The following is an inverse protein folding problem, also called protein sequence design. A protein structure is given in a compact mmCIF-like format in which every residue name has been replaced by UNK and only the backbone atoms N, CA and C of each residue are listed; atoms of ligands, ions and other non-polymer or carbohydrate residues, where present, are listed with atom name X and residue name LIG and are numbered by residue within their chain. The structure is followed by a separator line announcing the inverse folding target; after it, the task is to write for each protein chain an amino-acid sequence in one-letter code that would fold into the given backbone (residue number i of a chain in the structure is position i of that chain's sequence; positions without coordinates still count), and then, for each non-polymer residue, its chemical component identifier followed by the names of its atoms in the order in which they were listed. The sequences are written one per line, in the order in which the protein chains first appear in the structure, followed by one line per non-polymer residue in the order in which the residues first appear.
data_IF_733573598563
#
_entry.id   IF_733573598563
#
_cell.length_a   1.000
_cell.length_b   1.000
_cell.length_c   1.000
_cell.angle_alpha   90.00
_cell.angle_beta   90.00
_cell.angle_gamma   90.00
#
_symmetry.space_group_name_H-M   'P 1'
#
loop_
_entity.id
_entity.type
_entity.pdbx_description
1 polymer ?
#
# COMPACT_ATOMS: atom_id res chain seq x y z
N UNK A 1 41.99 4.55 -16.69
CA UNK A 1 40.78 4.07 -16.07
C UNK A 1 40.23 4.33 -14.99
N UNK A 2 40.91 3.95 -13.93
CA UNK A 2 40.73 4.33 -12.26
C UNK A 2 40.32 5.90 -11.97
N UNK A 3 40.86 6.78 -12.89
CA UNK A 3 40.60 8.62 -12.37
C UNK A 3 38.81 8.44 -13.28
N UNK A 4 38.65 7.64 -14.28
CA UNK A 4 37.44 8.37 -14.70
C UNK A 4 35.87 7.30 -14.00
N UNK A 5 36.46 6.12 -13.50
CA UNK A 5 35.84 5.02 -12.74
C UNK A 5 35.02 5.54 -11.54
N UNK A 6 36.33 6.75 -10.65
CA UNK A 6 35.94 7.75 -9.45
C UNK A 6 35.65 8.39 -9.65
N UNK A 7 35.37 9.14 -10.97
CA UNK A 7 34.89 10.64 -11.05
C UNK A 7 33.26 10.01 -11.16
N UNK A 8 32.88 9.17 -11.92
CA UNK A 8 31.44 9.25 -12.27
C UNK A 8 30.75 8.11 -10.49
N UNK A 9 32.06 7.43 -9.72
CA UNK A 9 31.56 7.11 -8.18
C UNK A 9 31.07 8.71 -8.01
N UNK A 10 31.71 9.75 -7.67
CA UNK A 10 31.86 10.48 -6.64
C UNK A 10 30.39 11.56 -7.41
N UNK A 11 30.63 11.50 -8.90
CA UNK A 11 29.19 12.34 -8.89
C UNK A 11 27.71 11.33 -8.70
N UNK A 12 27.64 9.87 -8.94
CA UNK A 12 26.38 9.43 -8.54
C UNK A 12 26.23 9.41 -6.54
N UNK A 13 27.65 9.52 -5.93
CA UNK A 13 27.24 9.87 -4.34
C UNK A 13 27.01 10.99 -4.02
N UNK A 14 27.27 12.41 -5.03
CA UNK A 14 26.93 13.72 -5.08
C UNK A 14 25.55 13.95 -5.28
N UNK A 15 24.86 13.41 -5.98
CA UNK A 15 23.56 13.12 -7.16
C UNK A 15 22.73 12.47 -5.97
N UNK A 16 23.22 10.96 -5.31
CA UNK A 16 22.05 10.56 -4.22
C UNK A 16 22.25 11.50 -2.55
N UNK A 17 23.48 12.25 -2.30
CA UNK A 17 23.08 13.25 -1.31
C UNK A 17 22.02 14.63 -1.50
N UNK A 18 22.12 14.66 -2.56
CA UNK A 18 21.12 15.62 -2.68
C UNK A 18 19.81 14.85 -3.03
N UNK A 19 19.49 14.29 -3.45
CA UNK A 19 18.02 13.12 -3.50
C UNK A 19 17.86 12.89 -2.06
N UNK A 20 18.06 12.98 -1.49
CA UNK A 20 18.41 12.60 -0.10
C UNK A 20 18.14 13.64 1.02
N UNK A 21 18.58 14.91 0.63
CA UNK A 21 18.29 16.01 1.15
C UNK A 21 16.90 16.46 0.77
N UNK A 22 16.58 16.72 -0.64
CA UNK A 22 14.83 16.61 -1.15
C UNK A 22 14.21 15.95 -0.38
N UNK A 23 14.42 14.48 0.35
CA UNK A 23 13.44 13.56 0.69
C UNK A 23 13.20 14.22 2.18
N UNK A 24 14.36 14.44 2.70
CA UNK A 24 14.31 15.02 4.21
C UNK A 24 13.39 16.57 4.12
N UNK A 25 13.73 17.25 3.15
CA UNK A 25 12.78 18.58 3.13
C UNK A 25 11.73 18.31 3.16
N UNK A 26 11.10 17.31 2.64
CA UNK A 26 10.01 17.06 1.97
C UNK A 26 9.25 16.26 2.91
N UNK A 27 10.01 15.27 3.73
CA UNK A 27 9.17 14.70 4.81
C UNK A 27 9.16 15.76 6.29
N UNK A 28 9.85 16.93 6.69
CA UNK A 28 9.80 17.97 7.19
C UNK A 28 8.31 18.68 6.82
N UNK A 29 8.05 19.13 5.53
CA UNK A 29 7.21 20.06 5.15
C UNK A 29 6.13 19.57 4.97
N UNK A 30 6.20 18.30 4.54
CA UNK A 30 4.86 17.38 4.35
C UNK A 30 4.15 16.80 5.93
N UNK A 31 5.32 16.90 6.85
CA UNK A 31 5.16 16.76 8.02
C UNK A 31 4.19 18.20 8.96
N UNK A 32 4.36 19.21 8.44
CA UNK A 32 4.02 20.40 8.90
C UNK A 32 5.08 21.17 9.56
N UNK A 33 5.95 20.45 10.07
CA UNK A 33 7.56 21.05 10.75
C UNK A 33 8.06 22.30 9.58
N UNK A 34 8.42 23.35 10.99
CA UNK A 34 9.43 24.79 10.35
C UNK A 34 10.89 24.14 10.23
N UNK A 35 11.89 24.35 10.16
CA UNK A 35 13.37 24.09 10.06
C UNK A 35 13.92 24.43 11.18
N UNK A 36 13.73 25.28 12.29
CA UNK A 36 14.02 25.64 13.32
C UNK A 36 13.52 24.50 14.64
N UNK A 37 12.23 24.00 14.61
CA UNK A 37 11.70 23.29 15.09
C UNK A 37 11.98 22.41 15.13
N UNK A 38 12.29 21.85 13.67
CA UNK A 38 12.62 20.19 13.16
C UNK A 38 14.01 20.36 14.16
N UNK A 39 15.10 20.81 13.85
CA UNK A 39 16.00 20.90 14.12
C UNK A 39 16.42 20.84 15.75
N UNK A 40 15.29 21.84 16.24
CA UNK A 40 15.48 21.32 18.12
C UNK A 40 15.09 20.09 18.70
N UNK A 41 14.20 19.41 17.71
CA UNK A 41 13.38 18.16 18.11
C UNK A 41 14.79 17.41 17.35
N UNK A 42 15.57 17.43 17.11
CA UNK A 42 16.48 16.68 16.19
C UNK A 42 18.15 16.80 17.41
N UNK A 43 17.89 17.96 18.20
CA UNK A 43 18.92 18.23 18.96
C UNK A 43 20.08 19.06 17.88
N UNK A 44 20.17 19.59 16.95
CA UNK A 44 20.77 19.69 15.90
C UNK A 44 20.77 21.78 15.61
N UNK A 45 21.65 21.80 15.34
CA UNK A 45 22.08 23.50 14.73
C UNK A 45 20.69 23.32 13.82
N UNK A 46 19.93 24.73 13.42
CA UNK A 46 19.57 25.32 12.26
C UNK A 46 20.38 24.53 10.60
N UNK A 47 21.45 25.63 11.10
CA UNK A 47 22.00 25.31 9.90
C UNK A 47 23.12 23.78 9.68
N UNK A 48 23.07 23.01 10.15
CA UNK A 48 23.45 21.92 10.12
C UNK A 48 22.42 21.09 9.46
N UNK A 49 20.90 20.71 9.89
CA UNK A 49 19.46 20.56 8.87
C UNK A 49 19.94 21.21 7.76
N UNK A 50 19.84 21.96 7.56
CA UNK A 50 19.64 22.76 6.10
C UNK A 50 20.84 22.38 5.40
N UNK A 51 22.32 22.39 5.96
CA UNK A 51 23.22 21.41 5.10
C UNK A 51 22.77 19.82 4.91
N UNK A 52 22.10 18.71 5.33
CA UNK A 52 21.42 17.75 5.03
C UNK A 52 20.62 18.01 4.28
N UNK A 53 19.54 18.91 3.95
CA UNK A 53 18.29 19.08 3.03
C UNK A 53 18.59 19.70 1.71
N UNK A 54 20.39 20.43 1.70
CA UNK A 54 20.72 21.24 0.62
C UNK A 54 21.50 19.79 -0.17
N UNK A 55 21.92 18.67 0.54
CA UNK A 55 23.13 17.84 0.42
C UNK A 55 24.35 18.08 0.40
N UNK A 56 24.88 19.57 1.09
CA UNK A 56 25.93 19.70 1.92
C UNK A 56 26.49 18.99 2.61
N UNK A 57 25.66 18.09 3.28
CA UNK A 57 26.58 17.31 4.20
C UNK A 57 25.33 16.01 4.42
N UNK A 58 25.87 14.70 4.62
CA UNK A 58 24.91 13.58 4.75
C UNK A 58 24.62 13.05 5.85
N UNK A 59 23.42 13.07 6.34
CA UNK A 59 22.84 12.67 8.15
C UNK A 59 23.31 11.63 7.81
N UNK A 60 23.79 11.11 9.51
CA UNK A 60 23.65 9.58 9.92
C UNK A 60 22.30 9.42 10.19
N UNK A 61 22.70 7.57 9.99
CA UNK A 61 21.33 6.75 10.06
C UNK A 61 20.34 7.08 11.50
N UNK A 62 21.08 7.39 12.30
CA UNK A 62 20.23 7.76 13.73
C UNK A 62 19.38 9.35 13.61
N UNK A 63 20.09 10.35 12.54
CA UNK A 63 19.11 11.93 12.45
C UNK A 63 17.69 10.75 11.34
N UNK A 64 18.23 10.53 10.23
CA UNK A 64 17.00 9.82 8.97
C UNK A 64 15.54 9.24 10.60
N UNK A 65 16.31 8.05 11.01
CA UNK A 65 14.99 7.21 11.87
C UNK A 65 14.24 8.37 12.82
N UNK A 66 15.09 9.49 13.45
CA UNK A 66 14.43 10.35 14.30
C UNK A 66 13.69 11.37 13.05
N UNK A 67 13.78 11.60 12.23
CA UNK A 67 13.56 12.33 11.20
C UNK A 67 12.10 11.57 10.83
N UNK A 68 12.25 10.41 10.73
CA UNK A 68 11.15 9.89 10.04
C UNK A 68 10.04 9.61 10.98
N UNK A 69 10.46 8.95 12.20
CA UNK A 69 9.44 8.75 13.30
C UNK A 69 8.72 10.57 13.18
N UNK A 70 9.36 11.13 13.73
CA UNK A 70 9.11 12.61 13.65
C UNK A 70 8.12 13.32 12.82
N UNK A 71 8.29 12.57 11.48
CA UNK A 71 7.22 13.15 10.32
C UNK A 71 5.96 12.31 9.80
N UNK A 72 6.36 11.03 11.19
CA UNK A 72 5.33 10.33 10.54
C UNK A 72 5.50 9.02 9.17
N UNK A 73 6.48 9.18 9.02
CA UNK A 73 6.89 8.21 7.61
C UNK A 73 7.99 6.66 7.76
N UNK A 74 7.87 6.48 6.98
CA UNK A 74 8.78 5.16 7.24
C UNK A 74 9.86 5.26 6.74
N UNK A 75 11.02 4.81 7.64
CA UNK A 75 12.95 5.09 7.52
C UNK A 75 12.84 4.83 6.14
N UNK A 76 12.29 4.36 5.42
CA UNK A 76 12.42 3.64 3.74
C UNK A 76 12.18 4.37 3.02
N UNK A 77 11.32 5.38 3.19
CA UNK A 77 11.60 6.63 2.62
C UNK A 77 12.36 7.54 2.13
N UNK A 78 13.52 7.39 3.01
CA UNK A 78 14.79 7.81 2.11
C UNK A 78 15.83 7.24 1.57
N UNK A 79 15.42 6.09 1.29
CA UNK A 79 15.99 5.53 0.20
C UNK A 79 15.52 4.50 -0.45
N UNK A 80 14.22 4.82 -1.18
CA UNK A 80 13.25 4.18 -1.92
C UNK A 80 13.64 5.31 -3.31
N UNK A 81 14.02 4.39 -4.38
CA UNK A 81 14.60 5.29 -5.79
C UNK A 81 13.26 5.74 -6.52
N UNK A 82 12.32 5.24 -5.67
CA UNK A 82 10.73 5.85 -6.05
C UNK A 82 10.13 6.56 -5.47
N UNK A 83 10.73 7.12 -4.30
CA UNK A 83 10.43 8.49 -3.56
C UNK A 83 9.18 8.09 -3.25
N UNK A 84 8.70 7.78 -2.16
CA UNK A 84 7.38 7.09 -1.79
C UNK A 84 6.15 8.53 -1.79
N UNK A 85 5.27 8.45 -2.25
CA UNK A 85 4.13 9.59 -2.57
C UNK A 85 4.01 9.77 -0.98
N UNK A 86 4.43 11.53 -0.67
CA UNK A 86 3.58 11.93 0.77
C UNK A 86 2.19 11.92 0.13
N UNK A 87 1.66 11.16 1.63
CA UNK A 87 -0.17 11.38 1.59
C UNK A 87 -0.42 13.31 1.20
N UNK A 88 -0.52 13.25 0.07
CA UNK A 88 -0.88 14.84 -0.14
C UNK A 88 -1.54 15.86 1.03
N UNK A 89 -0.47 16.81 1.68
CA UNK A 89 -1.68 17.69 2.20
C UNK A 89 -2.88 18.50 1.63
N UNK A 90 -2.69 18.71 0.46
CA UNK A 90 -3.53 19.77 -0.29
C UNK A 90 -4.77 18.67 -0.73
N UNK A 91 -4.84 17.69 -0.22
CA UNK A 91 -6.43 16.77 -0.07
C UNK A 91 -7.69 18.08 1.16
N UNK A 92 -8.34 18.32 0.32
CA UNK A 92 -8.83 19.35 1.45
C UNK A 92 -9.65 18.30 2.04
N UNK A 93 -9.43 18.10 3.51
CA UNK A 93 -10.03 17.17 4.66
C UNK A 93 -10.80 16.99 4.50
N UNK A 94 -11.87 18.04 4.26
CA UNK A 94 -13.36 18.01 3.99
C UNK A 94 -14.24 17.35 3.38
N UNK A 95 -13.48 17.21 2.10
CA UNK A 95 -13.42 16.84 0.77
C UNK A 95 -13.52 14.83 1.19
N UNK A 96 -11.98 14.46 1.91
CA UNK A 96 -11.39 13.70 2.10
C UNK A 96 -13.00 12.77 2.91
N UNK A 97 -12.84 13.24 3.92
CA UNK A 97 -13.68 12.58 4.81
C UNK A 97 -15.42 12.31 4.53
N UNK A 98 -16.14 13.21 3.31
CA UNK A 98 -17.47 13.42 2.53
C UNK A 98 -16.74 11.84 1.81
N UNK A 99 -15.96 11.74 1.34
CA UNK A 99 -16.00 10.75 -0.30
C UNK A 99 -15.81 9.51 0.91
N UNK A 100 -14.85 9.49 2.31
CA UNK A 100 -14.38 8.12 2.04
C UNK A 100 -16.16 7.75 3.41
N UNK A 101 -16.72 8.86 3.87
CA UNK A 101 -18.25 8.11 4.35
C UNK A 101 -19.27 7.70 3.60
N UNK A 102 -18.77 8.10 1.53
CA UNK A 102 -19.68 7.94 1.01
C UNK A 102 -19.41 6.36 0.45
N UNK A 103 -17.92 6.21 0.37
CA UNK A 103 -17.60 5.01 0.30
C UNK A 103 -17.84 3.74 1.53
N UNK A 104 -18.27 4.35 2.72
CA UNK A 104 -18.18 3.27 3.86
C UNK A 104 -19.80 2.78 3.90
N UNK A 105 -20.90 4.34 3.18
CA UNK A 105 -21.83 3.93 3.22
C UNK A 105 -22.66 2.77 1.77
N UNK A 106 -21.82 3.11 1.02
CA UNK A 106 -22.04 2.06 -0.39
C UNK A 106 -21.63 0.78 0.23
N UNK A 107 -20.35 0.49 0.81
CA UNK A 107 -20.14 -0.69 0.93
C UNK A 107 -20.84 -1.29 2.20
N UNK A 108 -21.55 -0.43 2.93
CA UNK A 108 -22.55 -1.10 4.31
C UNK A 108 -24.26 -1.23 3.42
N UNK A 109 -24.13 -0.40 2.64
CA UNK A 109 -25.71 -0.98 1.58
C UNK A 109 -25.14 -2.45 0.73
N UNK A 110 -24.23 -2.38 0.21
CA UNK A 110 -24.27 -3.18 -0.36
C UNK A 110 -23.93 -5.05 0.49
N UNK A 111 -23.07 -4.73 1.92
CA UNK A 111 -23.36 -5.88 2.53
C UNK A 111 -24.28 -6.42 3.10
N UNK A 112 -25.31 -5.15 3.13
CA UNK A 112 -26.86 -5.64 3.74
C UNK A 112 -27.47 -5.48 2.53
N UNK A 113 -27.74 -5.41 1.48
CA UNK A 113 -27.92 -6.37 0.19
C UNK A 113 -27.58 -7.88 0.70
N UNK A 114 -26.46 -7.63 0.04
CA UNK A 114 -25.81 -9.18 0.07
C UNK A 114 -26.11 -10.14 0.87
N UNK A 115 -26.03 -9.54 2.07
CA UNK A 115 -26.92 -10.86 3.61
C UNK A 115 -28.60 -10.48 3.34
N UNK A 116 -28.79 -10.03 2.21
CA UNK A 116 -30.50 -9.81 2.08
C UNK A 116 -31.59 -9.51 3.04
N UNK A 117 -31.04 -8.72 4.06
CA UNK A 117 -31.49 -7.56 5.10
C UNK A 117 -32.31 -6.35 4.58
N UNK A 118 -33.68 -5.89 4.99
CA UNK A 118 -34.52 -4.74 5.03
C UNK A 118 -33.45 -3.85 6.29
N UNK A 119 -32.93 -2.37 5.30
CA UNK A 119 -33.12 -1.29 6.23
C UNK A 119 -33.39 -1.37 7.57
N UNK A 120 -34.15 -1.71 7.86
CA UNK A 120 -34.95 -2.15 9.54
C UNK A 120 -34.78 -3.19 10.42
N UNK A 121 -33.90 -4.20 9.77
CA UNK A 121 -33.02 -5.33 10.60
C UNK A 121 -31.97 -4.75 11.34
N UNK A 122 -31.44 -3.82 9.94
CA UNK A 122 -30.01 -3.08 10.77
C UNK A 122 -30.29 -1.69 11.95
N UNK A 123 -31.23 -1.36 11.76
CA UNK A 123 -31.85 -0.43 12.53
C UNK A 123 -32.21 -1.09 13.72
N UNK A 124 -32.86 -1.97 13.98
CA UNK A 124 -33.52 -2.52 14.91
C UNK A 124 -32.21 -3.36 15.86
N UNK A 125 -31.39 -3.43 15.02
CA UNK A 125 -30.07 -3.76 15.86
C UNK A 125 -29.03 -3.07 16.34
N UNK A 126 -29.14 -1.81 15.67
CA UNK A 126 -28.34 -0.39 16.51
C UNK A 126 -28.67 0.02 16.92
N UNK A 127 -30.03 0.37 17.51
CA UNK A 127 -31.18 1.03 17.87
C UNK A 127 -31.48 2.09 17.62
N UNK A 128 -31.37 2.63 15.92
CA UNK A 128 -31.54 3.56 15.18
C UNK A 128 -32.16 3.68 14.38
N UNK A 129 -32.86 4.46 13.74
CA UNK A 129 -34.08 4.68 13.11
C UNK A 129 -33.25 4.35 11.68
N UNK A 130 -34.65 3.40 10.95
CA UNK A 130 -34.38 3.12 9.28
C UNK A 130 -34.42 4.38 8.63
N UNK A 131 -34.55 5.56 8.99
CA UNK A 131 -33.63 7.41 8.02
C UNK A 131 -32.32 7.38 8.74
N UNK A 132 -31.94 7.01 9.70
CA UNK A 132 -30.57 7.18 10.26
C UNK A 132 -30.04 6.12 9.76
N UNK A 133 -30.30 4.61 8.69
CA UNK A 133 -29.67 4.01 8.41
C UNK A 133 -29.26 4.41 6.88
N UNK A 134 -30.33 4.82 6.41
CA UNK A 134 -30.41 5.51 5.05
C UNK A 134 -29.17 6.69 4.97
N UNK A 135 -29.22 7.39 5.99
CA UNK A 135 -28.06 8.69 6.12
C UNK A 135 -26.19 8.05 5.83
N UNK A 136 -26.75 7.36 6.62
CA UNK A 136 -25.15 5.89 6.65
C UNK A 136 -25.00 5.52 5.49
N UNK A 137 -25.77 5.23 4.90
CA UNK A 137 -26.04 4.30 3.50
C UNK A 137 -25.63 5.52 1.98
N UNK A 138 -25.95 6.44 2.75
CA UNK A 138 -25.90 7.61 1.47
C UNK A 138 -24.86 8.41 1.72
N UNK A 139 -23.60 8.47 3.35
CA UNK A 139 -22.79 8.65 3.30
C UNK A 139 -23.34 10.22 3.88
N UNK A 140 -24.27 10.68 3.87
CA UNK A 140 -24.65 12.34 4.46
C UNK A 140 -24.21 12.13 5.92
N UNK A 141 -24.17 10.86 6.55
CA UNK A 141 -23.59 10.43 8.19
C UNK A 141 -22.67 9.89 7.71
N UNK A 142 -21.76 9.92 8.56
CA UNK A 142 -20.65 8.79 9.08
C UNK A 142 -21.93 7.99 10.13
N UNK A 143 -21.52 6.44 10.05
CA UNK A 143 -21.88 6.20 11.26
C UNK A 143 -20.38 5.48 11.95
N UNK A 144 -21.19 5.22 13.26
CA UNK A 144 -20.45 5.66 14.41
C UNK A 144 -19.28 4.07 14.68
N UNK A 145 -18.25 4.20 14.93
CA UNK A 145 -16.84 3.06 14.93
C UNK A 145 -17.43 2.03 15.31
N UNK A 146 -18.02 2.50 16.35
CA UNK A 146 -18.69 1.59 17.33
C UNK A 146 -19.69 0.06 17.00
N UNK A 147 -20.91 1.20 16.16
CA UNK A 147 -22.37 0.88 15.53
C UNK A 147 -21.66 0.05 14.26
N UNK A 148 -20.36 0.48 13.69
CA UNK A 148 -19.80 0.09 12.43
C UNK A 148 -19.17 -1.47 12.76
N UNK A 149 -18.37 -1.78 13.71
CA UNK A 149 -18.17 -3.06 14.31
C UNK A 149 -19.32 -3.59 14.45
N UNK A 150 -20.02 -3.15 15.73
CA UNK A 150 -21.35 -4.22 15.75
C UNK A 150 -22.16 -4.88 14.46
N UNK A 151 -22.10 -4.49 12.91
CA UNK A 151 -22.44 -4.83 11.82
C UNK A 151 -21.60 -5.69 11.70
N UNK A 152 -20.31 -5.78 11.51
CA UNK A 152 -20.05 -6.93 11.18
C UNK A 152 -20.39 -8.44 11.43
N UNK A 153 -20.21 -8.42 12.53
CA UNK A 153 -20.81 -9.73 12.82
C UNK A 153 -22.31 -10.43 12.50
N UNK A 154 -22.98 -8.66 12.00
CA UNK A 154 -24.56 -9.11 11.93
C UNK A 154 -24.27 -9.79 9.85
N UNK A 155 -23.68 -8.55 9.48
CA UNK A 155 -23.59 -8.81 8.22
C UNK A 155 -22.30 -9.53 7.17
N UNK A 156 -21.95 -10.58 8.49
CA UNK A 156 -20.75 -11.60 8.44
C UNK A 156 -19.92 -11.19 7.27
N UNK A 157 -19.21 -9.44 7.31
CA UNK A 157 -18.42 -9.20 6.94
C UNK A 157 -17.22 -8.95 7.92
N UNK A 158 -15.46 -9.05 7.48
CA UNK A 158 -14.29 -8.29 8.48
C UNK A 158 -14.70 -6.78 8.42
N UNK A 159 -14.10 -6.61 9.30
CA UNK A 159 -13.96 -4.99 9.75
C UNK A 159 -13.24 -4.49 8.60
N UNK A 160 -12.15 -5.02 8.28
CA UNK A 160 -11.17 -4.63 6.97
C UNK A 160 -12.47 -4.69 5.82
N UNK A 161 -13.02 -5.02 5.29
CA UNK A 161 -13.68 -4.67 4.14
C UNK A 161 -14.32 -3.07 4.36
N UNK A 162 -14.66 -2.55 5.45
CA UNK A 162 -15.02 -1.34 5.72
C UNK A 162 -13.68 -0.10 5.60
N UNK A 163 -12.75 -1.00 5.94
CA UNK A 163 -11.36 -0.14 6.39
C UNK A 163 -10.57 -0.06 5.09
N UNK A 164 -10.05 -0.97 4.41
CA UNK A 164 -9.91 -0.93 3.10
C UNK A 164 -10.67 -0.26 1.94
N UNK A 165 -11.71 -0.05 2.06
CA UNK A 165 -12.43 0.15 0.97
C UNK A 165 -12.07 1.52 -0.02
N UNK A 166 -11.02 2.35 -0.01
CA UNK A 166 -10.55 3.39 -0.18
C UNK A 166 -9.07 2.90 -1.23
N UNK A 167 -8.71 1.47 -0.86
CA UNK A 167 -7.64 0.45 -1.44
C UNK A 167 -7.77 -0.35 -2.72
N UNK A 168 -9.36 -0.64 -2.52
CA UNK A 168 -9.86 -1.79 -3.23
C UNK A 168 -10.13 -1.32 -4.72
N UNK A 169 -10.33 -0.28 -5.16
CA UNK A 169 -10.22 -0.06 -6.25
C UNK A 169 -9.96 -0.37 -7.62
N UNK A 170 -9.04 -1.00 -7.45
CA UNK A 170 -7.94 -1.85 -8.26
C UNK A 170 -8.33 -3.20 -8.31
N UNK A 171 -9.48 -3.90 -7.46
CA UNK A 171 -9.70 -5.65 -7.42
C UNK A 171 -10.96 -5.83 -7.54
N UNK A 172 -11.79 -4.78 -7.86
CA UNK A 172 -13.47 -5.94 -7.61
C UNK A 172 -14.28 -5.22 -8.63
N UNK A 173 -14.09 -4.98 -10.00
CA UNK A 173 -15.01 -5.12 -11.24
C UNK A 173 -14.52 -5.79 -12.49
N UNK A 174 -13.64 -7.30 -11.95
CA UNK A 174 -13.56 -7.94 -12.75
C UNK A 174 -14.20 -9.59 -12.70
N UNK A 175 -14.75 -9.12 -11.30
CA UNK A 175 -15.85 -10.70 -10.81
C UNK A 175 -16.73 -10.95 -11.00
N UNK A 176 -17.46 -10.02 -11.20
CA UNK A 176 -19.54 -9.85 -10.99
C UNK A 176 -19.69 -10.14 -12.43
N UNK A 177 -18.86 -10.27 -13.84
CA UNK A 177 -19.86 -10.63 -14.53
C UNK A 177 -19.46 -12.18 -15.39
N UNK A 178 -19.60 -13.49 -14.74
CA UNK A 178 -20.10 -14.59 -15.30
C UNK A 178 -20.38 -15.56 -14.37
N UNK A 179 -21.80 -15.59 -13.31
CA UNK A 179 -22.17 -16.45 -12.43
C UNK A 179 -23.51 -16.83 -13.17
N UNK A 180 -23.91 -16.51 -14.70
CA UNK A 180 -24.96 -16.83 -15.19
C UNK A 180 -25.17 -17.06 -16.72
N UNK A 181 -24.60 -18.17 -17.14
CA UNK A 181 -24.72 -19.02 -17.84
C UNK A 181 -23.87 -20.17 -18.12
N UNK A 182 -24.44 -21.66 -18.30
CA UNK A 182 -23.71 -22.87 -18.78
C UNK A 182 -22.89 -23.92 -18.15
N UNK A 183 -23.25 -24.79 -17.29
CA UNK A 183 -22.69 -26.25 -17.33
C UNK A 183 -23.07 -26.70 -18.80
N UNK A 184 -23.06 -27.89 -19.41
CA UNK A 184 -21.50 -28.37 -18.93
C UNK A 184 -21.04 -28.77 -20.21
N UNK A 185 -19.46 -28.74 -20.52
CA UNK A 185 -18.61 -29.32 -21.72
C UNK A 185 -17.34 -29.47 -21.18
N UNK A 186 -16.76 -30.32 -21.41
CA UNK A 186 -15.66 -31.32 -21.37
C UNK A 186 -14.61 -30.41 -22.39
N UNK A 187 -13.76 -29.93 -22.06
CA UNK A 187 -12.26 -30.06 -22.86
C UNK A 187 -11.22 -29.71 -21.93
N UNK A 188 -10.25 -30.83 -22.31
CA UNK A 188 -9.03 -30.93 -22.01
C UNK A 188 -7.76 -29.54 -21.84
N UNK A 189 -7.68 -28.68 -20.78
CA UNK A 189 -6.45 -27.93 -20.38
C UNK A 189 -6.31 -26.95 -19.00
N UNK A 190 -5.26 -27.37 -18.12
CA UNK A 190 -5.16 -27.32 -17.27
C UNK A 190 -4.87 -25.49 -17.29
N UNK A 191 -5.54 -24.66 -16.94
CA UNK A 191 -5.56 -22.75 -16.51
C UNK A 191 -4.80 -23.07 -15.16
N UNK A 192 -3.40 -22.73 -15.03
CA UNK A 192 -2.49 -22.71 -14.07
C UNK A 192 -2.64 -21.50 -13.00
N UNK A 193 -4.21 -21.71 -12.23
CA UNK A 193 -4.09 -20.41 -11.49
C UNK A 193 -3.81 -20.93 -10.17
N UNK A 194 -2.76 -21.38 -9.23
CA UNK A 194 -2.73 -22.23 -8.18
C UNK A 194 -3.12 -21.38 -6.39
N UNK A 195 -4.30 -21.22 -6.92
CA UNK A 195 -4.77 -20.50 -5.34
C UNK A 195 -4.72 -21.54 -4.54
N UNK A 196 -3.51 -21.84 -3.73
CA UNK A 196 -3.35 -22.79 -2.53
C UNK A 196 -3.51 -22.03 -1.21
N UNK A 197 -5.16 -22.54 -0.74
CA UNK A 197 -5.26 -21.87 0.69
C UNK A 197 -4.12 -21.99 1.32
N UNK A 198 -3.87 -21.07 2.15
CA UNK A 198 -3.04 -21.63 3.19
C UNK A 198 -2.75 -22.91 4.18
N UNK A 199 -4.10 -23.52 3.89
CA UNK A 199 -3.91 -24.33 4.64
C UNK A 199 -3.35 -26.08 4.07
N UNK A 200 -2.61 -25.93 3.06
CA UNK A 200 -1.80 -26.92 1.86
C UNK A 200 -0.52 -26.27 1.47
N UNK A 201 -0.05 -25.19 1.92
CA UNK A 201 1.39 -24.90 1.36
C UNK A 201 2.34 -25.75 2.48
N UNK A 202 3.66 -26.40 1.59
CA UNK A 202 4.26 -27.44 2.09
C UNK A 202 4.91 -26.48 3.32
N UNK A 203 5.29 -27.15 4.25
CA UNK A 203 6.26 -26.75 5.33
C UNK A 203 7.74 -25.38 4.97
N UNK A 204 8.74 -26.35 3.97
CA UNK A 204 9.30 -25.89 3.30
C UNK A 204 9.20 -24.98 2.07
N UNK A 205 8.24 -24.57 1.88
CA UNK A 205 8.11 -23.50 1.00
C UNK A 205 7.51 -22.26 1.93
N UNK A 206 6.30 -22.15 2.85
CA UNK A 206 6.60 -21.63 3.88
C UNK A 206 7.40 -20.76 5.20
N UNK A 207 8.51 -21.75 5.23
CA UNK A 207 9.67 -21.67 5.35
C UNK A 207 10.34 -20.51 5.02
N UNK A 208 10.85 -20.74 3.32
CA UNK A 208 11.53 -19.88 2.96
C UNK A 208 11.09 -18.72 2.25
N UNK A 209 9.18 -18.58 2.38
CA UNK A 209 9.09 -16.92 2.04
C UNK A 209 8.86 -16.19 3.47
N UNK A 210 9.05 -16.87 4.26
CA UNK A 210 9.15 -16.52 5.90
C UNK A 210 10.65 -15.80 6.45
N UNK A 211 11.47 -16.27 5.76
CA UNK A 211 12.71 -15.75 5.28
C UNK A 211 13.17 -14.40 4.94
N UNK A 212 13.81 -13.45 5.63
CA UNK A 212 14.26 -12.00 4.78
C UNK A 212 15.22 -12.14 3.86
N UNK A 213 15.82 -12.89 3.65
CA UNK A 213 17.18 -13.30 3.10
C UNK A 213 16.63 -13.78 1.64
N UNK A 214 15.46 -14.53 1.30
CA UNK A 214 15.12 -15.01 0.15
C UNK A 214 14.25 -14.13 -0.50
N UNK A 215 14.21 -12.76 -0.10
CA UNK A 215 13.02 -11.58 -0.72
C UNK A 215 13.62 -11.42 -2.17
N UNK A 216 15.03 -11.43 -2.18
CA UNK A 216 15.48 -11.11 -3.87
C UNK A 216 15.01 -12.67 -4.66
N UNK A 217 15.23 -13.79 -4.31
CA UNK A 217 14.27 -14.91 -5.16
C UNK A 217 12.98 -14.68 -5.37
N UNK A 218 12.30 -14.79 -4.35
CA UNK A 218 10.84 -13.98 -3.91
C UNK A 218 10.39 -12.64 -5.35
N UNK A 219 10.88 -11.62 -5.26
CA UNK A 219 10.89 -10.40 -6.12
C UNK A 219 11.34 -11.17 -7.63
N UNK A 220 12.33 -12.13 -7.79
CA UNK A 220 12.38 -12.74 -9.00
C UNK A 220 11.79 -13.28 -9.63
N UNK A 221 10.94 -14.39 -8.93
CA UNK A 221 10.24 -15.34 -9.17
C UNK A 221 8.60 -14.33 -9.30
N UNK A 222 8.36 -13.21 -8.90
CA UNK A 222 7.37 -12.18 -9.74
C UNK A 222 7.48 -11.58 -10.72
N UNK A 223 8.77 -11.67 -10.80
CA UNK A 223 9.09 -10.42 -12.37
C UNK A 223 8.91 -11.83 -13.25
N UNK A 224 9.29 -12.78 -13.09
CA UNK A 224 9.66 -13.88 -13.69
C UNK A 224 7.84 -14.14 -14.14
N UNK A 225 7.07 -14.17 -13.73
CA UNK A 225 4.98 -14.33 -13.53
C UNK A 225 4.87 -13.52 -14.44
N UNK A 226 5.09 -12.05 -14.20
CA UNK A 226 4.84 -11.04 -15.46
C UNK A 226 4.91 -11.08 -16.95
N UNK A 227 6.43 -11.90 -16.99
CA UNK A 227 6.98 -12.00 -18.51
C UNK A 227 5.66 -12.68 -19.12
N UNK A 228 6.47 -12.42 -21.01
CA UNK A 228 5.57 -13.08 -21.50
C UNK A 228 5.63 -15.09 -21.55
N UNK A 229 5.71 -15.99 -22.27
CA UNK A 229 5.86 -17.05 -22.68
C UNK A 229 6.65 -16.96 -23.45
N UNK A 230 6.81 -16.15 -24.61
CA UNK A 230 8.05 -16.06 -25.84
C UNK A 230 9.76 -15.28 -24.96
N UNK A 231 9.33 -14.67 -24.15
CA UNK A 231 10.36 -13.86 -23.58
C UNK A 231 11.01 -14.60 -22.31
N UNK A 232 10.40 -15.69 -21.64
CA UNK A 232 10.85 -16.62 -20.71
C UNK A 232 11.64 -17.40 -21.76
N UNK A 233 10.93 -17.97 -22.86
CA UNK A 233 11.33 -18.92 -23.69
C UNK A 233 12.97 -18.31 -24.22
N UNK A 234 13.00 -17.45 -24.37
CA UNK A 234 14.63 -16.38 -25.10
C UNK A 234 15.24 -16.34 -23.75
N UNK A 235 14.98 -16.12 -22.93
CA UNK A 235 15.65 -16.08 -21.68
C UNK A 235 16.28 -17.32 -21.09
N UNK A 236 15.59 -18.43 -21.33
CA UNK A 236 15.97 -20.08 -21.15
C UNK A 236 17.23 -20.39 -22.15
N UNK A 237 16.84 -19.96 -23.39
CA UNK A 237 17.35 -19.95 -24.59
C UNK A 237 18.75 -19.46 -24.00
N UNK A 238 18.94 -18.25 -24.11
CA UNK A 238 20.17 -17.42 -24.01
C UNK A 238 20.93 -18.19 -22.27
N UNK A 239 19.88 -18.54 -21.80
CA UNK A 239 20.74 -18.92 -20.01
C UNK A 239 22.16 -20.23 -20.60
N UNK A 240 20.85 -21.22 -21.52
CA UNK A 240 21.41 -22.63 -22.24
C UNK A 240 22.69 -22.16 -22.88
N UNK A 241 22.68 -21.45 -24.37
CA UNK A 241 24.06 -20.99 -24.81
C UNK A 241 25.34 -20.49 -23.92
N UNK A 242 24.91 -19.91 -22.78
CA UNK A 242 26.17 -19.54 -22.06
C UNK A 242 26.32 -20.61 -21.24
N UNK A 243 25.73 -21.57 -20.98
CA UNK A 243 25.93 -22.81 -20.08
C UNK A 243 26.38 -24.80 -20.95
N UNK A 244 26.52 -23.93 -22.07
CA UNK A 244 27.28 -24.95 -23.14
C UNK A 244 28.42 -24.53 -24.19
#
# INVERSE_FOLDING_TARGET
MGVFEAMLKTDAITLKRKILGILMRNARAGAGFNLTETAELLGLAPLTLEDYESGRQEPDLPILETLARLCNVPVSYFWSDTGLPFPDRNYKYPQAISLRRKVVGLLLNKARTDANYPPKKIAEHLGDSVDQIAHYEQGQLGIPFSQLNALTELLDVDLDYFLDGANGAETTLAEQEDAAQKEPVASDAPSGGYNIPAADMPDDVVAFIQDPTNLLYIKLAMRLQSLSTETLRALAEGILDITY
#
